data_IF_940991055246
#
_entry.id   IF_940991055246
#
_cell.length_a   1.000
_cell.length_b   1.000
_cell.length_c   1.000
_cell.angle_alpha   90.00
_cell.angle_beta   90.00
_cell.angle_gamma   90.00
#
_symmetry.space_group_name_H-M   'P 1'
#
loop_
_entity.id
_entity.type
_entity.pdbx_description
1 polymer ?
#
# COMPACT_ATOMS: atom_id res chain seq x y z
N UNK A 1 5.24 -0.11 15.50
CA UNK A 1 6.02 1.35 14.84
C UNK A 1 5.05 1.76 13.22
N UNK A 2 5.29 2.69 13.23
CA UNK A 2 4.82 3.54 11.99
C UNK A 2 6.06 3.00 10.97
N UNK A 3 5.20 2.44 9.41
CA UNK A 3 6.62 2.75 8.27
C UNK A 3 6.95 3.96 8.16
N UNK A 4 7.85 4.26 7.78
CA UNK A 4 8.69 5.82 7.73
C UNK A 4 8.01 6.11 6.07
N UNK A 5 7.93 5.01 5.29
CA UNK A 5 8.01 5.42 4.01
C UNK A 5 6.14 5.79 3.37
N UNK A 6 5.59 5.03 4.66
CA UNK A 6 3.94 5.10 4.35
C UNK A 6 3.42 6.42 4.56
N UNK A 7 2.09 7.27 3.96
CA UNK A 7 1.32 8.05 4.42
C UNK A 7 0.61 8.00 5.73
N UNK A 8 0.50 8.89 6.73
CA UNK A 8 0.00 8.95 7.93
C UNK A 8 -1.30 8.12 8.03
N UNK A 9 -2.23 8.65 6.99
CA UNK A 9 -3.44 7.82 6.90
C UNK A 9 -3.42 6.57 6.90
N UNK A 10 -2.37 6.09 6.21
CA UNK A 10 -1.95 4.71 5.71
C UNK A 10 -1.54 3.75 7.10
N UNK A 11 -0.67 4.72 7.80
CA UNK A 11 -0.52 4.13 9.31
C UNK A 11 -1.45 4.25 10.23
N UNK A 12 -2.12 5.11 10.29
CA UNK A 12 -3.30 5.26 11.03
C UNK A 12 -4.58 3.71 10.35
N UNK A 13 -4.42 3.52 9.76
CA UNK A 13 -5.58 2.28 9.05
C UNK A 13 -4.76 0.78 9.58
N UNK A 14 -3.59 1.02 9.57
CA UNK A 14 -2.87 -0.15 9.71
C UNK A 14 -2.97 -0.42 11.38
N UNK A 15 -2.95 0.62 12.04
CA UNK A 15 -2.69 0.57 13.31
C UNK A 15 -4.02 0.14 14.28
N UNK A 16 -5.03 0.79 13.40
CA UNK A 16 -6.62 0.23 13.57
C UNK A 16 -7.13 -1.00 13.95
N UNK A 17 -8.11 -1.68 14.81
CA UNK A 17 -8.57 -2.93 14.02
C UNK A 17 -9.17 -2.65 12.85
N UNK A 18 -9.54 -3.39 11.96
CA UNK A 18 -10.67 -3.38 10.88
C UNK A 18 -12.26 -3.11 10.65
N UNK A 19 -12.93 -3.75 12.02
CA UNK A 19 -14.12 -2.82 12.66
C UNK A 19 -14.17 -1.36 12.73
N UNK A 20 -12.87 -1.48 13.21
CA UNK A 20 -12.70 0.19 13.26
C UNK A 20 -12.34 1.05 12.17
N UNK A 21 -11.71 0.80 11.18
CA UNK A 21 -11.08 1.21 9.66
C UNK A 21 -12.77 1.52 8.85
N UNK A 22 -13.66 0.38 8.93
CA UNK A 22 -15.09 -0.01 8.47
C UNK A 22 -15.65 1.33 8.72
N UNK A 23 -15.66 1.81 10.19
CA UNK A 23 -16.67 3.09 10.54
C UNK A 23 -16.21 4.43 9.61
N UNK A 24 -15.11 4.13 9.33
CA UNK A 24 -14.30 5.06 8.65
C UNK A 24 -14.54 5.43 7.20
N UNK A 25 -15.31 6.55 6.83
CA UNK A 25 -15.33 6.16 5.25
C UNK A 25 -13.90 6.65 4.43
N UNK A 26 -12.86 6.81 5.07
CA UNK A 26 -11.14 7.36 4.69
C UNK A 26 -10.27 6.11 4.70
N UNK A 27 -10.51 5.38 5.92
CA UNK A 27 -9.32 4.78 6.43
C UNK A 27 -9.31 2.85 5.36
N UNK A 28 -10.65 2.63 5.31
CA UNK A 28 -10.19 1.74 4.99
C UNK A 28 -10.46 1.62 2.98
N UNK A 29 -10.55 2.67 2.82
CA UNK A 29 -10.20 3.36 1.35
C UNK A 29 -8.89 2.29 0.41
N UNK A 30 -8.83 1.73 -0.71
CA UNK A 30 -7.92 0.48 -0.99
C UNK A 30 -7.78 -1.11 -0.38
N UNK A 31 -8.33 -1.00 0.59
CA UNK A 31 -8.53 -2.16 1.70
C UNK A 31 -9.45 -3.34 1.12
N UNK A 32 -9.24 -4.83 0.97
CA UNK A 32 -10.19 -5.92 0.22
C UNK A 32 -10.24 -6.66 1.64
N UNK A 33 -11.44 -6.67 2.43
CA UNK A 33 -11.76 -7.89 3.39
C UNK A 33 -11.40 -8.75 2.87
N UNK A 34 -11.80 -9.79 1.82
CA UNK A 34 -11.78 -10.83 1.75
C UNK A 34 -11.07 -11.85 1.20
N UNK A 35 -9.22 -10.93 1.01
CA UNK A 35 -8.22 -11.13 0.43
C UNK A 35 -7.17 -10.90 1.64
N UNK A 36 -7.73 -10.09 2.02
CA UNK A 36 -6.56 -9.02 3.48
C UNK A 36 -5.74 -8.80 2.75
N UNK A 37 -5.57 -8.00 1.56
CA UNK A 37 -5.15 -7.10 0.37
C UNK A 37 -5.10 -5.62 0.93
N UNK A 38 -4.31 -4.67 0.05
CA UNK A 38 -4.31 -3.59 -0.11
C UNK A 38 -4.07 -2.63 -1.70
N UNK A 39 -5.30 -2.82 -2.21
CA UNK A 39 -4.70 -1.45 -3.38
C UNK A 39 -4.00 -0.14 -2.67
N UNK A 40 -2.36 -0.51 -3.03
CA UNK A 40 -1.50 1.16 -2.78
C UNK A 40 -1.23 1.63 -3.99
N UNK A 41 -0.99 2.61 -3.74
CA UNK A 41 -0.12 3.66 -4.76
C UNK A 41 1.42 3.67 -4.10
N UNK A 42 2.72 3.42 -4.72
CA UNK A 42 3.54 3.87 -4.61
C UNK A 42 4.24 4.54 -5.05
N UNK A 43 5.18 5.46 -4.82
CA UNK A 43 6.46 6.11 -5.64
C UNK A 43 7.36 5.33 -5.62
N UNK A 44 8.03 4.95 -7.34
CA UNK A 44 9.45 3.97 -7.24
C UNK A 44 10.20 4.28 -7.59
N UNK A 45 11.72 3.90 -8.07
CA UNK A 45 12.63 4.25 -8.31
C UNK A 45 13.15 3.03 -8.93
N UNK A 46 13.32 3.04 -10.62
CA UNK A 46 13.80 1.71 -11.46
C UNK A 46 13.55 0.70 -11.72
N UNK A 47 13.09 -0.33 -11.12
CA UNK A 47 12.10 -1.54 -11.76
C UNK A 47 11.73 -2.16 -10.46
N UNK A 48 10.15 -2.38 -10.54
CA UNK A 48 9.70 -3.06 -10.00
C UNK A 48 9.58 -4.85 -9.87
N UNK A 49 10.29 -5.48 -10.93
CA UNK A 49 10.27 -6.77 -11.30
C UNK A 49 10.44 -7.48 -9.99
N UNK A 50 12.02 -7.31 -9.13
CA UNK A 50 12.61 -7.90 -8.21
C UNK A 50 11.58 -7.78 -7.31
N UNK A 51 11.09 -6.59 -6.41
CA UNK A 51 9.34 -6.71 -5.93
C UNK A 51 8.15 -7.38 -5.99
N UNK A 52 8.12 -7.75 -7.30
CA UNK A 52 6.78 -8.68 -7.74
C UNK A 52 6.87 -10.26 -7.70
N UNK A 53 8.36 -10.65 -8.01
CA UNK A 53 8.82 -11.84 -7.74
C UNK A 53 8.89 -12.11 -6.83
N UNK A 54 9.74 -11.18 -5.71
CA UNK A 54 10.48 -11.51 -4.25
C UNK A 54 8.50 -11.82 -2.98
N UNK A 55 7.91 -10.58 -3.84
CA UNK A 55 6.85 -10.43 -3.03
C UNK A 55 5.12 -11.42 -3.26
N UNK A 56 5.60 -12.02 -4.65
CA UNK A 56 4.36 -12.53 -5.42
C UNK A 56 3.28 -11.90 -5.47
N UNK A 57 3.32 -10.56 -5.86
CA UNK A 57 2.53 -8.84 -5.69
C UNK A 57 2.23 -8.56 -7.54
N UNK A 58 1.03 -8.41 -8.06
CA UNK A 58 0.77 -7.38 -9.10
C UNK A 58 0.81 -5.91 -9.10
N UNK A 59 2.00 -5.49 -9.71
CA UNK A 59 2.14 -3.80 -9.91
C UNK A 59 1.64 -3.95 -11.13
N UNK A 60 0.88 -2.31 -11.54
CA UNK A 60 1.00 -1.54 -12.70
C UNK A 60 0.83 -0.09 -12.45
N UNK A 61 2.30 0.03 -13.16
CA UNK A 61 3.13 0.79 -13.29
C UNK A 61 2.41 1.87 -14.30
N UNK A 62 2.31 2.99 -14.16
CA UNK A 62 1.60 4.31 -14.26
C UNK A 62 3.04 5.72 -14.91
N UNK A 63 2.47 6.48 -15.10
CA UNK A 63 3.43 7.44 -15.02
C UNK A 63 4.17 8.38 -14.34
N UNK A 64 5.28 8.97 -14.21
CA UNK A 64 5.52 9.67 -12.93
C UNK A 64 6.35 8.80 -12.22
N UNK A 65 6.90 7.63 -12.66
CA UNK A 65 7.47 7.33 -11.35
C UNK A 65 6.24 6.28 -10.37
N UNK A 66 5.24 5.77 -10.20
CA UNK A 66 3.56 5.82 -9.64
C UNK A 66 3.45 4.12 -10.42
N UNK A 67 3.30 3.55 -9.03
CA UNK A 67 2.56 2.02 -9.73
C UNK A 67 1.05 1.93 -8.74
N UNK A 68 0.07 1.56 -9.05
CA UNK A 68 -0.90 0.41 -8.20
C UNK A 68 -0.14 -1.04 -7.80
N UNK A 69 -0.17 -1.25 -6.59
CA UNK A 69 -0.24 -2.63 -6.35
C UNK A 69 -1.00 -2.96 -5.51
N UNK A 70 -0.78 -4.33 -5.97
CA UNK A 70 -1.61 -5.32 -4.71
C UNK A 70 -0.94 -6.06 -3.55
N UNK A 71 -1.19 -5.70 -2.58
CA UNK A 71 -0.21 -6.09 -1.32
C UNK A 71 -1.07 -7.19 -0.32
N UNK A 72 -0.63 -8.41 0.47
CA UNK A 72 -1.35 -9.07 1.61
C UNK A 72 -0.63 -7.33 2.53
N UNK A 73 -1.81 -7.37 3.36
CA UNK A 73 -1.64 -6.47 4.38
C UNK A 73 -0.17 -6.85 5.12
N UNK A 74 0.17 -8.46 6.10
CA UNK A 74 1.37 -8.11 5.94
C UNK A 74 2.86 -8.43 5.90
N UNK A 75 2.65 -7.70 4.62
CA UNK A 75 4.01 -7.54 3.53
C UNK A 75 4.41 -5.98 3.57
N UNK A 76 3.03 -5.50 3.66
CA UNK A 76 3.21 -3.63 3.87
C UNK A 76 4.91 -3.25 4.33
N UNK A 77 4.69 -3.81 5.47
CA UNK A 77 6.23 -3.13 6.46
C UNK A 77 7.22 -3.78 5.51
N UNK A 78 7.12 -4.89 4.68
CA UNK A 78 8.38 -5.84 3.63
C UNK A 78 8.67 -4.76 2.58
N UNK A 79 7.18 -4.20 1.89
CA UNK A 79 7.49 -3.65 0.95
C UNK A 79 8.20 -2.23 0.63
N UNK A 80 8.37 -1.08 2.32
CA UNK A 80 9.01 -0.06 2.75
C UNK A 80 10.38 -0.41 2.65
N UNK A 81 10.57 -1.54 2.92
CA UNK A 81 12.27 -1.75 3.34
C UNK A 81 12.84 -1.80 1.90
N UNK A 82 12.26 -2.00 0.76
CA UNK A 82 13.12 -2.17 -0.57
C UNK A 82 13.27 -0.97 -0.83
N UNK A 83 14.45 -0.57 -1.33
CA UNK A 83 14.92 0.77 -1.76
C UNK A 83 14.30 1.52 -2.83
N UNK A 84 14.11 0.40 -4.17
CA UNK A 84 12.77 1.22 -5.20
C UNK A 84 11.99 1.53 -4.65
N UNK A 85 11.42 1.88 -3.30
CA UNK A 85 10.12 2.51 -3.06
C UNK A 85 10.59 3.88 -2.09
N UNK A 86 10.13 4.83 -2.34
CA UNK A 86 10.42 5.58 -2.11
C UNK A 86 9.15 6.67 -1.21
N UNK A 87 7.97 6.14 -1.49
CA UNK A 87 6.35 6.68 -0.96
C UNK A 87 5.33 5.28 -1.26
N UNK A 88 4.70 5.62 0.04
CA UNK A 88 3.72 4.55 -0.15
C UNK A 88 2.44 5.09 0.06
N UNK A 89 0.90 5.15 -0.19
CA UNK A 89 -0.12 6.06 0.21
C UNK A 89 -1.61 5.15 -0.47
N UNK A 90 -2.45 4.76 0.61
CA UNK A 90 -3.86 4.23 -0.07
C UNK A 90 -4.44 5.65 -1.01
N UNK A 91 -5.41 4.79 -1.73
CA UNK A 91 -6.41 5.64 -2.99
C UNK A 91 -6.79 6.79 -2.23
N UNK A 92 -7.40 7.70 -2.92
CA UNK A 92 -8.20 8.49 -1.94
C UNK A 92 -9.07 8.42 -2.26
N UNK A 93 -10.66 8.91 -2.12
CA UNK A 93 -11.78 8.59 -2.17
C UNK A 93 -12.27 9.81 -2.92
N UNK A 94 -12.94 9.65 -4.30
CA UNK A 94 -13.40 10.93 -4.62
C UNK A 94 -14.82 11.30 -4.47
N UNK A 95 -14.79 12.26 -3.93
CA UNK A 95 -16.95 12.41 -3.58
C UNK A 95 -16.90 13.79 -3.80
#
# INVERSE_FOLDING_TARGET
MPIGKAEDALNLALDVSETTREKSSNLGVGYFPATNTWELIVKYSGSLDRIREELNISAVELFDEYAIIIIPENLINTLAQYEEIEFIEKPKRIS
#
